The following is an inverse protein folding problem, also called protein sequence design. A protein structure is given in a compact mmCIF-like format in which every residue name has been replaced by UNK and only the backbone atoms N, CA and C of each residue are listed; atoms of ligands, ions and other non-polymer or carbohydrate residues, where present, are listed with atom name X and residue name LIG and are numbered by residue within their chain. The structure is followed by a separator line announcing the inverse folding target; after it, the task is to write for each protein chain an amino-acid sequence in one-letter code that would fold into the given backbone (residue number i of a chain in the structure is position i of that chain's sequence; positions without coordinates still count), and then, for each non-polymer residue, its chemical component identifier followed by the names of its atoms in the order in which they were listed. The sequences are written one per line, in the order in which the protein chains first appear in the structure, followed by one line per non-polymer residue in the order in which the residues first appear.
data_IF_342646427582
#
_entry.id   IF_342646427582
#
_cell.length_a   1.000
_cell.length_b   1.000
_cell.length_c   1.000
_cell.angle_alpha   90.00
_cell.angle_beta   90.00
_cell.angle_gamma   90.00
#
_symmetry.space_group_name_H-M   'P 1'
#
loop_
_entity.id
_entity.type
_entity.pdbx_description
1 polymer ?
#
# COMPACT_ATOMS: atom_id res chain seq x y z
N UNK A 1 -20.44 19.18 -27.28
CA UNK A 1 -22.16 18.75 -27.90
C UNK A 1 -23.22 17.90 -26.63
N UNK A 2 -23.81 18.81 -27.02
CA UNK A 2 -25.04 18.60 -25.47
C UNK A 2 -25.89 17.81 -26.30
N UNK A 3 -26.46 16.49 -26.25
CA UNK A 3 -27.44 15.66 -26.79
C UNK A 3 -28.43 15.76 -25.89
N UNK A 4 -29.61 16.67 -26.45
CA UNK A 4 -31.03 15.93 -25.78
C UNK A 4 -31.59 14.56 -25.76
N UNK A 5 -31.59 13.46 -24.81
CA UNK A 5 -32.48 13.03 -25.44
C UNK A 5 -33.93 12.68 -24.69
N UNK A 6 -35.19 12.96 -25.13
CA UNK A 6 -36.25 12.69 -24.61
C UNK A 6 -36.41 11.13 -24.39
N UNK A 7 -36.98 11.20 -23.15
CA UNK A 7 -37.72 10.07 -22.58
C UNK A 7 -38.81 10.09 -22.77
N UNK A 8 -39.84 9.18 -23.07
CA UNK A 8 -41.09 8.47 -23.68
C UNK A 8 -42.06 9.32 -22.85
N UNK A 9 -41.88 8.99 -21.55
CA UNK A 9 -42.99 8.93 -20.41
C UNK A 9 -42.78 9.87 -18.94
N UNK A 10 -42.86 11.19 -19.92
CA UNK A 10 -42.69 12.58 -18.87
C UNK A 10 -43.30 13.75 -18.93
N UNK A 11 -44.57 14.67 -19.04
CA UNK A 11 -45.21 15.53 -19.28
C UNK A 11 -44.99 16.73 -18.47
N UNK A 12 -43.57 16.57 -17.29
CA UNK A 12 -43.24 18.13 -17.18
C UNK A 12 -42.00 17.63 -16.73
N UNK A 13 -40.70 18.70 -16.62
CA UNK A 13 -39.27 18.92 -16.39
C UNK A 13 -38.48 18.13 -16.99
N UNK A 14 -37.50 19.22 -18.00
CA UNK A 14 -36.48 18.50 -18.44
C UNK A 14 -34.98 18.05 -17.24
N UNK A 15 -35.19 17.10 -16.71
CA UNK A 15 -34.29 16.28 -16.02
C UNK A 15 -32.38 16.64 -16.66
N UNK A 16 -31.67 17.18 -16.51
CA UNK A 16 -30.12 17.63 -17.54
C UNK A 16 -29.59 16.25 -16.33
N UNK A 17 -29.89 14.84 -17.24
CA UNK A 17 -29.05 13.93 -17.15
C UNK A 17 -27.64 14.22 -16.87
N UNK A 18 -27.17 14.68 -15.90
CA UNK A 18 -25.66 14.65 -15.23
C UNK A 18 -25.13 12.93 -15.20
N UNK A 19 -25.12 12.80 -16.75
CA UNK A 19 -23.77 11.12 -16.49
C UNK A 19 -22.52 11.59 -16.15
N UNK A 20 -22.16 11.77 -14.71
CA UNK A 20 -21.03 11.96 -13.96
C UNK A 20 -20.71 10.57 -14.29
N UNK A 21 -19.44 10.71 -15.69
CA UNK A 21 -18.92 9.34 -15.61
C UNK A 21 -18.01 9.51 -15.00
N UNK A 22 -18.36 8.80 -13.31
CA UNK A 22 -17.28 8.43 -12.32
C UNK A 22 -16.31 7.64 -13.34
N UNK A 23 -15.39 8.08 -13.55
CA UNK A 23 -13.69 7.47 -13.89
C UNK A 23 -13.09 7.87 -12.89
N UNK A 24 -13.41 7.28 -11.07
CA UNK A 24 -12.56 6.88 -10.46
C UNK A 24 -12.02 5.56 -11.25
N UNK A 25 -10.74 5.98 -11.36
CA UNK A 25 -9.87 4.88 -11.62
C UNK A 25 -9.97 3.47 -10.87
N UNK A 26 -10.99 2.92 -10.90
CA UNK A 26 -10.98 1.76 -9.51
C UNK A 26 -9.74 1.28 -9.78
N UNK A 27 -8.92 0.76 -11.46
CA UNK A 27 -7.59 0.21 -11.72
C UNK A 27 -6.43 0.82 -10.91
N UNK A 28 -6.62 2.44 -10.51
CA UNK A 28 -5.41 2.66 -9.65
C UNK A 28 -5.56 2.65 -7.87
N UNK A 29 -6.63 2.07 -7.58
CA UNK A 29 -6.89 1.41 -5.85
C UNK A 29 -6.43 0.22 -6.09
N UNK A 30 -6.86 -0.12 -6.79
CA UNK A 30 -6.15 -1.86 -6.75
C UNK A 30 -4.89 -1.96 -6.89
N UNK A 31 -4.55 -1.13 -8.08
CA UNK A 31 -2.88 -1.42 -8.16
C UNK A 31 -2.04 -0.86 -6.61
N UNK A 32 -3.03 0.17 -6.29
CA UNK A 32 -2.25 0.95 -4.86
C UNK A 32 -2.39 -0.01 -4.01
N UNK A 33 -3.24 -0.77 -3.53
CA UNK A 33 -3.58 -1.78 -2.64
C UNK A 33 -2.37 -3.00 -2.86
N UNK A 34 -2.26 -3.37 -3.97
CA UNK A 34 -1.34 -4.41 -4.54
C UNK A 34 0.16 -3.85 -4.01
N UNK A 35 0.32 -2.54 -4.15
CA UNK A 35 1.71 -1.96 -4.37
C UNK A 35 2.04 -2.40 -2.91
N UNK A 36 0.72 -1.25 -1.80
CA UNK A 36 0.67 -1.58 -0.43
C UNK A 36 1.11 -2.54 0.47
N UNK A 37 0.48 -4.15 -0.01
CA UNK A 37 0.42 -5.22 0.43
C UNK A 37 1.84 -5.85 0.09
N UNK A 38 2.46 -5.86 -1.23
CA UNK A 38 3.78 -6.16 -1.63
C UNK A 38 4.76 -5.73 -0.62
N UNK A 39 4.47 -4.40 -0.53
CA UNK A 39 5.41 -3.35 0.09
C UNK A 39 5.64 -3.96 1.90
N UNK A 40 4.39 -3.97 2.23
CA UNK A 40 4.10 -4.37 3.64
C UNK A 40 5.04 -6.01 4.00
N UNK A 41 4.68 -6.85 3.12
CA UNK A 41 4.76 -8.26 2.66
C UNK A 41 6.91 -8.30 2.72
N UNK A 42 7.00 -7.68 2.00
CA UNK A 42 8.94 -7.15 1.72
C UNK A 42 9.40 -6.83 3.14
N UNK A 43 8.81 -5.90 3.27
CA UNK A 43 9.25 -4.96 4.78
C UNK A 43 9.21 -6.38 5.96
N UNK A 44 8.05 -6.83 6.01
CA UNK A 44 8.08 -7.74 6.91
C UNK A 44 9.17 -9.08 7.19
N UNK A 45 9.18 -9.76 5.69
CA UNK A 45 9.75 -10.23 5.56
C UNK A 45 11.42 -9.92 5.95
N UNK A 46 11.65 -9.08 6.05
CA UNK A 46 13.58 -8.60 5.86
C UNK A 46 13.15 -8.14 7.45
N UNK A 47 12.18 -7.53 7.71
CA UNK A 47 12.33 -7.01 9.66
C UNK A 47 12.51 -8.69 10.57
N UNK A 48 11.48 -9.66 10.17
CA UNK A 48 11.24 -10.69 11.16
C UNK A 48 12.33 -12.12 10.53
N UNK A 49 13.77 -11.97 11.22
CA UNK A 49 14.37 -13.39 10.71
C UNK A 49 13.69 -14.61 10.54
N UNK A 50 13.62 -15.49 9.74
CA UNK A 50 13.26 -16.55 9.67
C UNK A 50 14.54 -17.45 10.73
N UNK A 51 13.92 -18.46 11.73
CA UNK A 51 14.75 -19.57 11.31
C UNK A 51 16.33 -19.94 11.24
N UNK A 52 16.26 -20.17 9.49
CA UNK A 52 16.76 -20.33 8.90
C UNK A 52 17.92 -19.56 8.30
N UNK A 53 17.17 -18.39 8.44
CA UNK A 53 18.18 -16.87 8.40
C UNK A 53 19.42 -16.45 9.32
N UNK A 54 18.77 -16.63 10.89
CA UNK A 54 19.17 -16.85 11.88
C UNK A 54 20.62 -17.91 11.79
N UNK A 55 20.53 -18.84 11.87
CA UNK A 55 21.39 -20.00 12.14
C UNK A 55 22.72 -19.68 11.06
N UNK A 56 22.09 -19.12 9.41
CA UNK A 56 22.77 -18.91 8.27
C UNK A 56 24.19 -17.25 8.83
N UNK A 57 23.42 -16.82 9.25
CA UNK A 57 23.63 -15.49 9.61
C UNK A 57 24.89 -15.72 10.87
N UNK A 58 24.84 -16.35 11.56
CA UNK A 58 25.54 -16.73 12.48
C UNK A 58 26.64 -17.57 12.14
N UNK A 59 26.44 -18.62 11.36
CA UNK A 59 27.54 -19.25 11.10
C UNK A 59 28.84 -18.79 9.97
N UNK A 60 28.17 -18.13 9.17
CA UNK A 60 28.56 -17.15 8.18
C UNK A 60 29.50 -16.30 8.92
N UNK A 61 28.71 -15.21 9.75
CA UNK A 61 29.65 -14.30 10.74
C UNK A 61 30.43 -15.07 11.94
N UNK A 62 30.26 -16.14 12.46
CA UNK A 62 31.43 -17.01 12.96
C UNK A 62 32.58 -16.68 12.09
N UNK A 63 32.40 -17.30 10.70
CA UNK A 63 33.44 -17.82 10.08
C UNK A 63 34.15 -16.76 9.86
N UNK A 64 33.74 -15.67 9.30
CA UNK A 64 34.19 -14.45 8.79
C UNK A 64 35.14 -13.22 10.34
N UNK A 65 34.13 -13.65 11.55
CA UNK A 65 34.72 -12.88 12.31
C UNK A 65 36.11 -13.72 12.78
N UNK A 66 36.40 -15.14 12.92
CA UNK A 66 37.12 -15.71 12.71
C UNK A 66 38.43 -15.47 11.89
N UNK A 67 38.32 -15.30 10.93
CA UNK A 67 39.21 -15.21 9.63
C UNK A 67 39.48 -13.44 9.56
N UNK A 68 38.97 -12.64 9.70
CA UNK A 68 39.27 -11.05 9.44
C UNK A 68 39.13 -10.33 10.48
N UNK A 69 39.00 -10.44 11.75
CA UNK A 69 39.08 -9.76 12.96
C UNK A 69 38.08 -8.62 13.22
N UNK A 70 38.29 -7.42 14.61
CA UNK A 70 37.14 -6.31 14.38
C UNK A 70 36.25 -5.82 13.81
N UNK A 71 37.38 -5.14 12.42
CA UNK A 71 36.98 -4.16 11.79
C UNK A 71 35.93 -4.66 10.41
N UNK A 72 35.91 -6.07 10.04
CA UNK A 72 35.37 -6.72 9.43
C UNK A 72 33.48 -7.06 10.39
N UNK A 73 33.98 -7.38 11.62
CA UNK A 73 32.58 -7.24 12.60
C UNK A 73 31.91 -6.21 12.84
N UNK A 74 31.89 -5.01 12.43
CA UNK A 74 31.98 -3.72 12.55
C UNK A 74 31.27 -3.52 11.86
N UNK A 75 31.40 -3.64 10.23
CA UNK A 75 31.18 -3.48 8.85
C UNK A 75 29.82 -4.63 8.75
N UNK A 76 30.12 -5.94 9.27
CA UNK A 76 28.74 -6.91 9.63
C UNK A 76 27.48 -6.16 10.18
N UNK A 77 27.98 -5.74 11.59
CA UNK A 77 26.42 -5.25 12.31
C UNK A 77 26.12 -3.85 11.57
N UNK A 78 27.07 -2.65 11.32
CA UNK A 78 26.09 -1.69 10.35
C UNK A 78 25.20 -2.06 9.30
N UNK A 79 25.86 -3.39 8.04
CA UNK A 79 25.32 -3.85 6.83
C UNK A 79 24.07 -4.21 7.62
N UNK A 80 23.91 -5.02 8.92
CA UNK A 80 22.33 -5.65 9.01
C UNK A 80 21.91 -4.80 9.51
N UNK A 81 22.41 -3.69 9.85
CA UNK A 81 21.77 -2.65 10.75
C UNK A 81 20.79 -1.81 9.71
N UNK A 82 21.24 -1.55 8.18
CA UNK A 82 20.96 -0.84 7.52
C UNK A 82 20.36 -1.68 6.71
N UNK A 83 20.26 -2.95 6.65
CA UNK A 83 19.85 -3.76 5.68
C UNK A 83 17.90 -3.87 6.95
N UNK A 84 17.54 -4.01 7.69
CA UNK A 84 16.77 -3.69 8.64
C UNK A 84 16.03 -2.82 8.74
N UNK A 85 16.54 -1.25 8.71
CA UNK A 85 16.55 0.04 8.10
C UNK A 85 15.78 -0.17 6.52
N UNK A 86 15.93 -0.39 5.96
CA UNK A 86 15.50 -0.64 4.51
C UNK A 86 14.15 -1.31 4.63
N UNK A 87 13.92 -2.54 5.48
CA UNK A 87 12.53 -3.24 6.12
C UNK A 87 11.53 -2.13 6.32
N UNK A 88 12.35 -1.81 7.34
CA UNK A 88 11.70 -0.42 8.08
C UNK A 88 10.88 0.50 7.23
N UNK A 89 11.81 0.68 6.26
CA UNK A 89 11.43 1.64 5.39
C UNK A 89 9.89 1.47 4.42
N UNK A 90 10.42 0.24 3.70
CA UNK A 90 9.42 -0.24 3.07
C UNK A 90 8.16 -0.72 3.70
N UNK A 91 8.01 -1.06 4.99
CA UNK A 91 6.67 -1.20 5.61
C UNK A 91 6.29 0.05 6.25
N UNK A 92 6.82 0.89 6.27
CA UNK A 92 5.88 1.76 6.73
C UNK A 92 5.16 2.60 5.36
N UNK A 93 6.22 2.70 4.12
CA UNK A 93 5.57 2.78 2.91
C UNK A 93 4.34 1.93 2.44
N UNK A 94 4.40 0.82 2.80
CA UNK A 94 3.32 -0.41 2.36
C UNK A 94 1.80 0.60 3.53
N UNK A 95 2.11 0.94 4.62
CA UNK A 95 1.09 1.66 5.58
C UNK A 95 0.68 2.76 5.59
N UNK A 96 1.39 3.87 4.60
CA UNK A 96 1.45 4.79 3.75
C UNK A 96 0.12 4.61 2.82
N UNK A 97 0.68 4.02 2.04
CA UNK A 97 -0.48 3.91 0.53
C UNK A 97 -1.50 2.83 1.29
N UNK A 98 -1.50 1.78 1.88
CA UNK A 98 -2.49 1.46 2.70
C UNK A 98 -3.75 2.55 3.18
N UNK A 99 -3.00 3.05 3.68
CA UNK A 99 -3.96 4.45 4.59
C UNK A 99 -4.60 5.26 3.80
N UNK A 100 -3.83 5.19 2.49
CA UNK A 100 -4.49 6.05 1.34
C UNK A 100 -6.18 5.00 0.58
N UNK A 101 -5.64 3.89 0.77
CA UNK A 101 -6.66 3.09 0.21
C UNK A 101 -7.82 2.73 1.06
N UNK A 102 -7.72 2.77 2.36
CA UNK A 102 -8.54 2.96 3.28
C UNK A 102 -9.00 3.79 3.11
N UNK A 103 -8.83 5.40 3.87
CA UNK A 103 -8.94 6.42 3.50
C UNK A 103 -10.04 6.63 1.87
N UNK A 104 -9.69 6.62 1.50
CA UNK A 104 -10.74 6.40 0.11
C UNK A 104 -12.09 5.59 0.11
N UNK A 105 -11.54 4.67 0.90
CA UNK A 105 -13.14 3.58 0.96
C UNK A 105 -14.03 3.96 1.57
N UNK A 106 -13.62 4.85 3.29
CA UNK A 106 -14.37 5.59 4.16
C UNK A 106 -14.96 6.68 3.68
N UNK A 107 -14.44 7.21 3.32
CA UNK A 107 -14.77 8.90 2.41
C UNK A 107 -15.84 7.99 1.68
N UNK A 108 -15.96 7.39 0.60
CA UNK A 108 -17.10 7.25 -0.24
C UNK A 108 -18.54 6.14 0.38
N UNK A 109 -17.67 5.35 1.40
CA UNK A 109 -19.23 4.66 2.81
C UNK A 109 -19.69 5.89 3.13
N UNK A 110 -18.99 7.02 3.91
CA UNK A 110 -19.79 8.05 4.63
C UNK A 110 -20.84 9.21 4.06
N UNK A 111 -19.94 9.28 2.84
CA UNK A 111 -20.67 9.95 1.68
C UNK A 111 -22.07 9.53 0.97
N UNK A 112 -21.92 8.11 0.72
CA UNK A 112 -22.79 7.26 0.61
C UNK A 112 -24.07 7.47 1.51
N UNK A 113 -23.54 6.87 2.86
CA UNK A 113 -24.49 6.79 4.25
C UNK A 113 -25.28 8.89 4.23
N UNK A 114 -24.07 9.61 4.25
CA UNK A 114 -24.87 10.70 4.23
C UNK A 114 -25.94 11.37 3.21
N UNK A 115 -25.52 10.98 1.55
CA UNK A 115 -26.70 10.64 0.74
C UNK A 115 -28.04 10.38 1.05
N UNK A 116 -28.29 8.80 2.15
CA UNK A 116 -29.24 8.38 2.35
C UNK A 116 -29.80 8.90 3.44
N UNK A 117 -29.65 9.64 4.39
CA UNK A 117 -30.45 10.34 5.35
C UNK A 117 -30.62 11.60 4.59
N UNK A 118 -29.93 11.98 3.73
CA UNK A 118 -30.52 13.55 3.11
C UNK A 118 -31.88 13.14 2.44
N UNK A 119 -32.00 11.88 1.92
CA UNK A 119 -34.01 11.52 0.85
C UNK A 119 -34.82 11.48 1.82
#
# INVERSE_FOLDING_TARGET
MKRKYKTPHSDNDTHIVYRRFHYTPRVRLDLLATVALALAFLGIYIIIPTPSDAIEVTVISGFLVNAFGTSLRASLVYGLLIYKAIGMMLLVAGFVFGGIVVRNAVTKRVDNLLDTFRK
#
